data_IF_348181311286
#
_entry.id   IF_348181311286
#
_cell.length_a   1.000
_cell.length_b   1.000
_cell.length_c   1.000
_cell.angle_alpha   90.00
_cell.angle_beta   90.00
_cell.angle_gamma   90.00
#
_symmetry.space_group_name_H-M   'P 1'
#
loop_
_entity.id
_entity.type
_entity.pdbx_description
1 polymer ?
#
# COMPACT_ATOMS: atom_id res chain seq x y z
N UNK A 1 23.96 -2.13 -17.07
CA UNK A 1 24.36 -2.58 -15.61
C UNK A 1 23.08 -3.08 -15.39
N UNK A 2 23.39 -4.65 -14.81
CA UNK A 2 22.32 -5.56 -14.30
C UNK A 2 21.95 -4.87 -12.48
N UNK A 3 20.92 -4.54 -11.86
CA UNK A 3 20.42 -4.37 -11.07
C UNK A 3 20.16 -5.72 -10.61
N UNK A 4 21.08 -6.29 -9.43
CA UNK A 4 20.77 -7.83 -9.21
C UNK A 4 19.40 -7.84 -8.01
N UNK A 5 18.76 -8.64 -8.94
CA UNK A 5 16.79 -8.69 -8.88
C UNK A 5 16.86 -9.24 -7.26
N UNK A 6 17.95 -9.78 -6.66
CA UNK A 6 18.03 -10.42 -4.88
C UNK A 6 18.45 -9.78 -3.98
N UNK A 7 18.64 -8.23 -4.33
CA UNK A 7 19.18 -6.95 -3.26
C UNK A 7 18.05 -5.95 -3.13
N UNK A 8 17.32 -5.40 -1.94
CA UNK A 8 16.91 -4.61 -1.70
C UNK A 8 17.47 -3.10 -0.83
N UNK A 9 17.09 -2.12 -1.04
CA UNK A 9 17.58 -1.18 -0.01
C UNK A 9 16.95 -0.52 0.72
N UNK A 10 17.45 -0.35 1.82
CA UNK A 10 17.03 -0.15 2.91
C UNK A 10 17.26 1.69 3.09
N UNK A 11 16.56 2.68 3.51
CA UNK A 11 16.80 3.71 3.46
C UNK A 11 16.62 4.51 5.12
N UNK A 12 17.72 5.26 5.65
CA UNK A 12 17.90 6.17 6.91
C UNK A 12 18.01 7.59 6.57
N UNK A 13 17.12 8.31 6.97
CA UNK A 13 16.89 9.41 7.02
C UNK A 13 17.09 10.04 8.08
N UNK A 14 17.87 11.07 8.41
CA UNK A 14 18.27 11.41 9.44
C UNK A 14 17.92 13.61 8.99
N UNK A 15 17.57 14.02 10.02
CA UNK A 15 16.92 15.66 9.92
C UNK A 15 17.14 16.02 11.31
N UNK A 16 17.19 17.66 11.04
CA UNK A 16 17.05 18.41 12.44
C UNK A 16 18.28 18.40 13.27
N UNK A 17 19.31 18.17 12.90
CA UNK A 17 20.73 18.02 13.66
C UNK A 17 21.59 19.58 13.02
N UNK A 18 22.21 19.39 14.72
CA UNK A 18 23.55 20.29 14.38
C UNK A 18 24.94 20.01 15.68
N UNK A 19 25.59 20.60 15.38
CA UNK A 19 26.49 21.17 14.37
C UNK A 19 26.31 19.85 12.84
N UNK A 20 27.10 20.00 11.71
CA UNK A 20 27.04 19.37 10.51
C UNK A 20 27.55 17.72 10.58
N UNK A 21 28.52 17.39 11.53
CA UNK A 21 29.26 16.42 11.45
C UNK A 21 28.56 15.43 12.80
N UNK A 22 27.60 14.16 12.56
CA UNK A 22 27.79 13.17 12.93
C UNK A 22 27.85 11.98 12.55
N UNK A 23 27.61 10.83 13.65
CA UNK A 23 28.13 9.62 13.45
C UNK A 23 26.74 8.96 12.46
N UNK A 24 26.47 8.14 11.61
CA UNK A 24 25.36 6.96 11.02
C UNK A 24 26.07 5.68 10.89
N UNK A 25 25.43 4.68 11.60
CA UNK A 25 25.51 3.39 11.43
C UNK A 25 24.79 2.16 11.33
N UNK A 26 25.10 1.24 10.92
CA UNK A 26 23.75 0.11 10.53
C UNK A 26 24.02 -0.62 11.55
N UNK A 27 23.21 -1.82 11.78
CA UNK A 27 23.49 -3.33 12.28
C UNK A 27 22.25 -4.13 12.91
N UNK A 28 22.50 -5.40 12.54
CA UNK A 28 21.50 -6.14 12.62
C UNK A 28 21.97 -7.44 13.61
N UNK A 29 20.38 -7.74 14.54
CA UNK A 29 21.17 -9.22 15.08
C UNK A 29 22.47 -8.59 16.26
N UNK A 30 22.15 -7.52 16.26
CA UNK A 30 23.16 -7.13 17.21
C UNK A 30 24.71 -6.84 16.91
N UNK A 31 24.94 -7.12 15.46
CA UNK A 31 26.09 -7.19 14.76
C UNK A 31 26.17 -5.78 13.71
N UNK A 32 27.22 -4.85 13.75
CA UNK A 32 27.80 -3.67 13.29
C UNK A 32 27.95 -4.40 11.79
N UNK A 33 27.08 -3.55 10.47
CA UNK A 33 27.06 -3.36 9.56
C UNK A 33 28.28 -2.93 9.07
N UNK A 34 29.30 -2.96 7.95
CA UNK A 34 29.95 -2.33 7.17
C UNK A 34 30.54 -1.68 6.13
N UNK A 35 29.29 -3.20 5.46
CA UNK A 35 29.62 -3.16 4.13
C UNK A 35 28.27 -3.11 3.55
N UNK A 36 27.83 -2.87 1.96
CA UNK A 36 26.57 -2.24 1.36
C UNK A 36 25.90 -1.19 2.08
N UNK A 37 26.77 -0.18 2.21
CA UNK A 37 26.51 0.76 2.93
C UNK A 37 26.76 1.90 1.77
N UNK A 38 25.68 2.68 1.63
CA UNK A 38 25.96 3.86 0.88
C UNK A 38 25.98 5.20 1.99
N UNK A 39 26.74 6.07 2.23
CA UNK A 39 26.39 7.42 2.45
C UNK A 39 26.26 8.33 1.84
N UNK A 40 25.40 9.29 2.17
CA UNK A 40 24.89 10.86 1.45
C UNK A 40 25.49 12.09 2.19
N UNK A 41 26.21 13.12 1.99
CA UNK A 41 26.44 14.09 2.80
C UNK A 41 24.65 14.67 3.51
N UNK A 42 26.03 15.53 4.43
CA UNK A 42 24.56 16.26 4.80
C UNK A 42 24.59 17.64 4.28
N UNK A 43 23.19 17.99 4.00
CA UNK A 43 23.25 19.00 3.32
C UNK A 43 21.94 20.06 4.37
N UNK A 44 22.09 21.26 4.48
CA UNK A 44 21.50 22.29 5.65
C UNK A 44 20.54 22.65 4.47
N UNK A 45 19.11 22.95 5.61
CA UNK A 45 17.81 23.01 4.99
C UNK A 45 18.05 24.87 5.09
N UNK A 46 16.86 25.03 4.59
CA UNK A 46 16.36 27.17 4.63
C UNK A 46 16.34 27.06 6.94
N UNK A 47 15.81 26.16 7.13
CA UNK A 47 16.06 26.72 8.77
C UNK A 47 17.25 26.10 9.29
N UNK A 48 18.11 26.34 8.37
CA UNK A 48 19.92 25.91 9.48
C UNK A 48 20.32 24.57 9.60
N UNK A 49 19.04 23.78 9.85
CA UNK A 49 19.55 22.58 10.29
C UNK A 49 20.25 21.31 9.14
N UNK A 50 20.89 20.85 9.40
CA UNK A 50 21.44 19.69 8.87
C UNK A 50 20.48 18.43 8.67
N UNK A 51 20.30 17.87 6.97
CA UNK A 51 19.80 16.63 6.59
C UNK A 51 20.65 15.82 5.99
N UNK A 52 20.85 14.75 6.74
CA UNK A 52 21.70 13.28 5.73
C UNK A 52 21.11 11.92 5.62
N UNK A 53 21.32 11.26 4.87
CA UNK A 53 20.66 9.89 4.69
C UNK A 53 22.20 8.67 4.51
N UNK A 54 21.66 7.27 4.54
CA UNK A 54 22.17 6.46 4.06
C UNK A 54 21.43 5.56 3.69
N UNK A 55 21.96 4.82 2.77
CA UNK A 55 21.20 3.60 2.04
C UNK A 55 22.07 1.97 2.45
N UNK A 56 21.06 1.54 2.89
CA UNK A 56 21.97 -0.19 3.07
C UNK A 56 21.60 -1.26 2.16
N UNK A 57 22.32 -1.66 1.34
CA UNK A 57 21.87 -3.11 0.17
C UNK A 57 21.67 -4.36 1.47
N UNK A 58 20.57 -4.87 1.17
CA UNK A 58 20.78 -6.05 1.87
C UNK A 58 20.04 -7.44 1.06
N UNK A 59 20.02 -8.82 1.27
CA UNK A 59 19.40 -9.62 0.35
C UNK A 59 17.80 -9.83 0.54
N UNK A 60 17.50 -9.35 -0.36
CA UNK A 60 15.97 -9.49 -0.12
C UNK A 60 15.08 -11.06 0.47
N UNK A 61 16.33 -12.01 0.45
CA UNK A 61 16.42 -13.47 1.98
C UNK A 61 16.15 -12.59 2.89
N UNK A 62 16.94 -11.93 3.44
CA UNK A 62 17.18 -11.59 4.81
C UNK A 62 15.87 -10.80 5.29
N UNK A 63 15.21 -9.50 4.15
CA UNK A 63 14.45 -8.87 4.23
C UNK A 63 12.82 -9.91 4.46
N UNK A 64 12.83 -10.54 4.01
CA UNK A 64 11.84 -11.68 3.54
C UNK A 64 11.37 -12.80 4.50
N UNK A 65 12.59 -12.92 5.57
CA UNK A 65 12.57 -13.30 6.46
C UNK A 65 12.18 -12.93 7.80
N UNK A 66 12.07 -11.57 7.76
CA UNK A 66 11.64 -10.73 9.00
C UNK A 66 13.24 -10.66 9.62
N UNK A 67 13.82 -10.25 8.96
CA UNK A 67 15.48 -9.64 9.49
C UNK A 67 14.94 -8.39 9.78
N UNK A 68 15.65 -7.97 11.08
CA UNK A 68 15.14 -6.43 12.00
C UNK A 68 16.98 -5.76 11.58
N UNK A 69 16.60 -4.33 11.00
CA UNK A 69 17.78 -3.26 10.58
C UNK A 69 17.42 -2.20 11.62
N UNK A 70 18.85 -1.89 12.50
CA UNK A 70 18.60 -0.85 13.38
C UNK A 70 19.69 0.36 12.43
N UNK A 71 19.30 1.79 12.38
CA UNK A 71 20.26 2.72 12.04
C UNK A 71 20.49 3.55 13.27
N UNK A 72 21.56 3.67 13.67
CA UNK A 72 21.61 4.98 14.89
C UNK A 72 22.32 6.05 13.94
N UNK A 73 21.88 7.22 14.85
CA UNK A 73 22.65 8.77 14.18
C UNK A 73 23.32 8.93 15.57
N UNK A 74 24.23 10.04 15.88
CA UNK A 74 24.19 10.97 16.59
C UNK A 74 25.86 11.25 17.23
N UNK A 75 26.25 12.47 17.76
CA UNK A 75 27.48 12.68 18.13
C UNK A 75 27.98 11.85 18.80
N UNK A 76 27.84 11.17 20.09
CA UNK A 76 28.45 10.44 20.87
C UNK A 76 27.72 8.92 20.42
N UNK A 77 28.65 8.09 20.63
CA UNK A 77 27.86 6.16 20.60
C UNK A 77 26.50 5.93 21.80
N UNK A 78 26.77 6.94 22.96
CA UNK A 78 26.13 6.70 24.23
C UNK A 78 24.57 7.83 23.84
N UNK A 79 24.94 8.67 23.15
CA UNK A 79 23.40 9.58 22.82
C UNK A 79 22.81 9.24 21.16
N UNK A 80 23.37 7.95 20.70
CA UNK A 80 23.01 7.97 19.41
C UNK A 80 21.22 7.52 19.01
N UNK A 81 20.58 8.52 18.75
CA UNK A 81 19.27 8.02 18.31
C UNK A 81 18.87 6.86 17.44
N UNK A 82 17.92 5.85 17.44
CA UNK A 82 17.89 4.43 16.99
C UNK A 82 16.55 4.10 16.26
N UNK A 83 16.67 3.99 14.90
CA UNK A 83 15.67 3.72 13.83
C UNK A 83 15.81 1.88 13.91
N UNK A 84 14.67 1.61 14.28
CA UNK A 84 14.04 0.44 14.01
C UNK A 84 13.40 0.17 12.24
N UNK A 85 14.23 -1.09 11.22
CA UNK A 85 13.84 -1.11 9.85
C UNK A 85 13.46 -2.40 10.13
N UNK A 86 12.41 -2.18 9.41
CA UNK A 86 11.82 -4.16 9.28
C UNK A 86 10.45 -4.17 8.61
N UNK A 87 10.78 -5.26 7.58
CA UNK A 87 9.15 -5.84 7.17
C UNK A 87 7.75 -4.95 7.27
N UNK A 88 6.97 -4.26 7.16
CA UNK A 88 6.01 -3.70 7.33
C UNK A 88 5.20 -5.09 7.14
N UNK A 89 3.81 -5.60 8.47
CA UNK A 89 3.37 -6.39 8.31
C UNK A 89 1.98 -6.48 7.37
N UNK A 90 1.88 -6.80 6.65
CA UNK A 90 0.50 -6.85 5.86
C UNK A 90 -0.53 -6.84 6.42
N UNK A 91 -1.51 -5.89 6.16
CA UNK A 91 -3.03 -6.36 6.46
C UNK A 91 -3.70 -6.37 5.06
N UNK A 92 -4.46 -7.35 5.12
CA UNK A 92 -5.22 -7.62 4.11
C UNK A 92 -6.45 -6.42 4.17
N UNK A 93 -7.04 -5.97 2.98
CA UNK A 93 -7.86 -4.80 2.96
C UNK A 93 -9.66 -5.96 3.15
N UNK A 94 -10.24 -4.71 3.93
CA UNK A 94 -11.71 -4.69 3.63
C UNK A 94 -12.19 -4.51 2.76
N UNK A 95 -13.26 -4.95 1.93
CA UNK A 95 -13.89 -4.49 0.45
C UNK A 95 -14.99 -4.30 0.65
N UNK A 96 -15.78 -3.13 0.53
CA UNK A 96 -17.40 -3.02 0.31
C UNK A 96 -17.76 -2.08 -1.23
N UNK A 97 -18.91 -2.63 -1.33
CA UNK A 97 -19.60 -2.14 -2.70
C UNK A 97 -20.41 -0.96 -2.31
N UNK A 98 -19.78 0.02 -2.92
CA UNK A 98 -20.84 1.12 -3.07
C UNK A 98 -21.85 1.49 -3.82
N UNK A 99 -23.18 1.43 -3.57
CA UNK A 99 -24.30 1.76 -4.77
C UNK A 99 -24.86 2.52 -4.52
N UNK A 100 -25.44 3.75 -5.59
CA UNK A 100 -26.14 4.73 -5.09
C UNK A 100 -27.29 4.52 -5.06
N UNK A 101 -27.74 5.46 -4.27
CA UNK A 101 -29.57 5.33 -3.94
C UNK A 101 -30.70 5.41 -5.06
N UNK A 102 -31.61 4.61 -4.62
CA UNK A 102 -33.25 4.66 -5.39
C UNK A 102 -33.13 5.60 -6.05
N UNK A 103 -33.39 7.02 -5.41
CA UNK A 103 -33.46 7.98 -5.56
C UNK A 103 -32.68 8.80 -6.82
N UNK A 104 -31.45 8.45 -6.53
CA UNK A 104 -30.49 9.11 -7.36
C UNK A 104 -30.64 9.02 -8.80
N UNK A 105 -31.07 7.80 -9.09
CA UNK A 105 -31.54 6.96 -9.92
C UNK A 105 -32.24 7.37 -10.97
N UNK A 106 -33.60 7.87 -10.10
CA UNK A 106 -34.75 8.41 -11.34
C UNK A 106 -34.82 9.08 -12.33
N UNK A 107 -33.57 10.00 -12.55
CA UNK A 107 -33.54 11.05 -13.08
C UNK A 107 -32.44 11.22 -13.76
N UNK A 108 -31.20 10.29 -14.12
CA UNK A 108 -29.93 10.47 -14.46
C UNK A 108 -29.75 9.37 -15.66
N UNK A 109 -28.92 9.34 -16.85
CA UNK A 109 -28.72 8.44 -17.73
C UNK A 109 -27.70 7.31 -17.27
N UNK A 110 -26.98 7.74 -16.47
CA UNK A 110 -25.78 7.09 -16.16
C UNK A 110 -25.53 7.19 -14.14
N UNK A 111 -24.79 5.35 -13.76
CA UNK A 111 -24.56 5.63 -12.75
C UNK A 111 -23.43 5.10 -12.27
N UNK A 112 -23.32 5.50 -10.90
CA UNK A 112 -21.76 5.25 -10.15
C UNK A 112 -21.76 4.37 -9.67
N UNK A 113 -21.22 3.25 -9.74
CA UNK A 113 -20.78 2.01 -8.91
C UNK A 113 -19.54 2.71 -8.18
N UNK A 114 -19.19 1.86 -6.81
CA UNK A 114 -18.32 2.49 -6.28
C UNK A 114 -17.77 1.10 -5.35
N UNK A 115 -16.41 0.85 -4.92
CA UNK A 115 -15.65 -0.41 -4.27
C UNK A 115 -14.68 0.77 -3.35
N UNK A 116 -15.36 0.53 -1.83
CA UNK A 116 -14.60 1.03 -1.21
C UNK A 116 -13.63 0.31 -0.36
N UNK A 117 -12.10 0.41 -0.30
CA UNK A 117 -11.73 -0.45 0.40
C UNK A 117 -10.22 0.33 1.49
N UNK A 118 -10.33 -0.81 2.14
CA UNK A 118 -9.96 0.18 3.39
C UNK A 118 -9.16 -0.54 4.13
N UNK A 119 -8.22 -0.75 5.61
CA UNK A 119 -7.62 -1.40 6.57
C UNK A 119 -6.54 -2.22 5.74
N UNK A 120 -6.02 -1.71 4.69
CA UNK A 120 -4.79 -2.63 4.13
C UNK A 120 -3.65 -1.91 4.21
N UNK A 121 -2.27 -2.58 4.27
CA UNK A 121 -1.23 -2.06 4.38
C UNK A 121 -0.42 -2.97 4.31
N UNK A 122 1.21 -2.73 3.04
CA UNK A 122 1.53 -1.37 2.43
C UNK A 122 0.30 -0.72 1.24
N UNK A 123 0.31 0.19 0.73
CA UNK A 123 0.01 0.89 -0.19
C UNK A 123 -0.18 0.44 -1.63
N UNK A 124 0.27 -0.56 -1.94
CA UNK A 124 0.29 -1.13 -3.43
C UNK A 124 -0.85 -2.75 -3.09
N UNK A 125 -2.13 -1.98 -3.96
CA UNK A 125 -2.87 -2.70 -4.40
C UNK A 125 -3.69 -2.55 -6.02
N UNK A 126 -4.07 -3.16 -6.28
CA UNK A 126 -4.99 -3.58 -7.52
C UNK A 126 -6.23 -3.78 -7.93
N UNK A 127 -6.90 -2.89 -8.62
CA UNK A 127 -8.62 -3.14 -8.46
C UNK A 127 -8.86 -3.07 -9.81
N UNK A 128 -9.72 -4.32 -10.33
CA UNK A 128 -9.82 -4.92 -11.85
C UNK A 128 -11.80 -4.39 -11.98
N UNK A 129 -12.05 -4.28 -12.59
CA UNK A 129 -13.88 -4.23 -12.93
C UNK A 129 -14.23 -4.86 -13.52
N UNK A 130 -15.44 -5.59 -14.20
CA UNK A 130 -16.20 -6.74 -14.68
C UNK A 130 -17.74 -6.62 -15.03
N UNK A 131 -17.86 -6.48 -16.28
CA UNK A 131 -19.42 -6.74 -16.57
C UNK A 131 -19.52 -8.00 -16.90
N UNK A 132 -20.11 -8.96 -16.14
CA UNK A 132 -20.14 -10.53 -16.22
C UNK A 132 -18.49 -10.99 -16.13
N UNK A 133 -18.32 -11.66 -17.65
CA UNK A 133 -17.11 -12.10 -17.94
C UNK A 133 -16.28 -10.89 -18.70
N UNK A 134 -17.20 -9.20 -18.66
CA UNK A 134 -16.06 -8.45 -19.90
C UNK A 134 -15.21 -7.29 -18.92
N UNK A 135 -14.02 -7.05 -19.04
CA UNK A 135 -13.31 -5.96 -18.37
C UNK A 135 -14.06 -4.66 -18.50
N UNK A 136 -13.98 -3.70 -17.33
CA UNK A 136 -14.39 -2.89 -17.41
C UNK A 136 -13.08 -1.63 -17.01
N UNK A 137 -13.56 -0.63 -17.62
CA UNK A 137 -12.15 0.50 -17.21
C UNK A 137 -12.94 1.44 -15.91
N UNK A 138 -12.48 1.06 -14.78
CA UNK A 138 -13.16 2.19 -13.91
C UNK A 138 -11.86 2.69 -13.24
N UNK A 139 -12.03 3.71 -12.45
CA UNK A 139 -11.18 4.86 -11.67
C UNK A 139 -10.38 4.24 -10.13
N UNK A 140 -9.34 4.08 -10.20
CA UNK A 140 -9.06 3.90 -8.61
C UNK A 140 -8.42 5.68 -8.23
N UNK A 141 -8.69 5.94 -6.58
CA UNK A 141 -8.27 7.12 -6.19
C UNK A 141 -7.17 7.17 -5.52
N UNK A 142 -6.27 8.14 -5.46
CA UNK A 142 -4.90 7.72 -4.86
C UNK A 142 -5.32 7.04 -3.33
N UNK A 143 -4.55 6.16 -2.81
CA UNK A 143 -4.53 5.90 -1.46
C UNK A 143 -4.38 6.80 -0.62
N UNK A 144 -4.98 7.06 0.41
CA UNK A 144 -5.00 7.97 1.63
C UNK A 144 -4.77 7.13 3.03
N UNK A 145 -3.49 7.68 3.74
CA UNK A 145 -2.99 7.00 5.01
C UNK A 145 -3.81 7.62 6.17
N UNK A 146 -4.74 6.05 7.23
CA UNK A 146 -5.18 6.54 7.94
C UNK A 146 -4.50 6.17 9.32
N UNK A 147 -5.14 7.06 10.60
CA UNK A 147 -4.75 6.88 11.83
C UNK A 147 -3.70 5.72 11.99
N UNK A 148 -4.43 4.65 12.00
CA UNK A 148 -4.08 3.02 12.21
C UNK A 148 -2.71 2.56 11.46
N UNK A 149 -2.21 3.49 10.44
CA UNK A 149 -1.12 3.05 9.68
C UNK A 149 -1.56 2.60 8.65
N UNK A 150 -2.60 1.86 8.49
CA UNK A 150 -3.40 1.62 7.41
C UNK A 150 -3.64 2.34 6.15
N UNK A 151 -3.97 1.89 4.88
CA UNK A 151 -4.91 2.38 3.67
C UNK A 151 -6.15 2.18 3.19
N UNK A 152 -6.82 3.38 2.98
CA UNK A 152 -8.05 3.71 2.32
C UNK A 152 -7.89 4.30 1.00
N UNK A 153 -8.52 3.34 -0.06
CA UNK A 153 -9.18 4.20 -1.74
C UNK A 153 -10.57 3.64 -1.77
N UNK A 154 -10.74 4.06 -3.01
CA UNK A 154 -12.36 3.89 -3.23
C UNK A 154 -12.02 3.74 -5.16
N UNK A 155 -12.19 2.94 -5.68
CA UNK A 155 -12.93 2.75 -6.98
C UNK A 155 -13.84 3.06 -7.17
N UNK A 156 -14.01 3.59 -8.56
CA UNK A 156 -15.81 3.90 -9.28
C UNK A 156 -15.87 3.72 -10.56
N UNK A 157 -17.16 3.06 -10.88
CA UNK A 157 -17.43 2.62 -12.17
C UNK A 157 -18.83 3.30 -12.74
N UNK A 158 -18.57 4.27 -13.90
CA UNK A 158 -19.87 4.73 -14.23
C UNK A 158 -20.15 3.89 -15.24
N UNK A 159 -21.45 3.65 -15.36
CA UNK A 159 -22.08 2.60 -16.41
C UNK A 159 -23.86 3.57 -16.85
N UNK A 160 -24.13 3.27 -17.61
CA UNK A 160 -25.03 3.44 -18.27
C UNK A 160 -26.55 2.89 -17.51
N UNK A 161 -27.82 3.81 -16.90
CA UNK A 161 -28.55 2.76 -16.13
C UNK A 161 -29.12 2.06 -17.07
N UNK A 162 -29.64 2.24 -17.97
CA UNK A 162 -30.07 1.05 -19.25
C UNK A 162 -29.56 -0.05 -18.81
N UNK A 163 -28.39 -0.34 -19.21
CA UNK A 163 -27.46 -1.28 -18.82
C UNK A 163 -27.61 -2.26 -17.58
N UNK A 164 -27.58 -0.98 -15.93
CA UNK A 164 -27.54 -1.33 -15.00
C UNK A 164 -28.82 -1.95 -14.47
N UNK A 165 -30.19 -1.48 -15.03
CA UNK A 165 -31.55 -2.16 -15.08
C UNK A 165 -31.37 -3.66 -15.51
N UNK A 166 -30.88 -3.87 -17.03
CA UNK A 166 -30.95 -5.09 -17.39
C UNK A 166 -30.07 -6.22 -16.54
N UNK A 167 -30.01 -5.96 -15.24
CA UNK A 167 -29.59 -6.91 -13.95
C UNK A 167 -28.20 -7.72 -14.48
N UNK A 168 -27.26 -7.24 -15.41
CA UNK A 168 -25.54 -7.85 -15.19
C UNK A 168 -25.16 -7.97 -14.16
N UNK A 169 -24.16 -8.45 -13.76
CA UNK A 169 -23.49 -8.36 -12.89
C UNK A 169 -22.18 -7.93 -12.87
N UNK A 170 -21.93 -6.85 -11.32
CA UNK A 170 -20.52 -5.92 -11.71
C UNK A 170 -19.96 -6.52 -11.03
N UNK A 171 -18.76 -6.56 -11.15
CA UNK A 171 -17.62 -6.91 -9.98
C UNK A 171 -16.62 -6.03 -10.07
N UNK A 172 -15.78 -6.01 -8.51
CA UNK A 172 -14.77 -5.22 -8.39
C UNK A 172 -13.79 -6.28 -7.81
N UNK A 173 -12.80 -6.58 -8.28
CA UNK A 173 -11.69 -7.40 -7.81
C UNK A 173 -11.09 -6.78 -7.53
N UNK A 174 -9.93 -7.55 -6.22
CA UNK A 174 -9.43 -6.50 -5.63
C UNK A 174 -8.17 -7.35 -5.28
N UNK A 175 -6.84 -6.74 -5.83
CA UNK A 175 -5.75 -7.82 -6.04
C UNK A 175 -5.01 -7.27 -4.68
N UNK A 176 -3.86 -7.41 -3.36
CA UNK A 176 -3.07 -7.07 -2.53
C UNK A 176 -2.23 -8.21 -2.26
N UNK A 177 -1.22 -8.35 -3.09
CA UNK A 177 -0.15 -9.21 -3.05
C UNK A 177 0.68 -9.48 -1.92
N UNK A 178 0.84 -8.02 -1.03
CA UNK A 178 1.57 -8.11 0.37
C UNK A 178 0.86 -9.13 1.44
N UNK A 179 -0.60 -9.10 1.41
CA UNK A 179 -1.12 -10.00 2.49
C UNK A 179 -1.89 -11.49 1.63
N UNK A 180 -1.66 -11.07 0.33
CA UNK A 180 -1.66 -12.48 -0.31
C UNK A 180 -3.27 -11.94 -0.72
N UNK A 181 -4.27 -11.08 -0.78
CA UNK A 181 -5.36 -11.12 -0.66
C UNK A 181 -5.87 -10.77 -2.11
N UNK A 182 -6.42 -11.67 -2.80
CA UNK A 182 -7.28 -11.09 -3.82
C UNK A 182 -8.81 -11.68 -3.77
N UNK A 183 -9.81 -11.14 -3.95
CA UNK A 183 -11.13 -11.47 -3.82
C UNK A 183 -11.67 -10.89 -4.90
N UNK A 184 -13.11 -10.94 -5.10
CA UNK A 184 -14.18 -10.20 -6.27
C UNK A 184 -15.43 -10.45 -5.57
N UNK A 185 -15.93 -8.90 -5.72
CA UNK A 185 -17.23 -8.72 -5.34
C UNK A 185 -17.95 -8.52 -6.13
N UNK A 186 -19.15 -8.95 -5.94
CA UNK A 186 -20.11 -8.63 -7.03
C UNK A 186 -21.69 -7.86 -6.68
N UNK A 187 -21.96 -7.09 -7.86
CA UNK A 187 -22.64 -5.89 -7.46
C UNK A 187 -24.23 -6.06 -8.74
N UNK A 188 -25.75 -5.99 -8.23
CA UNK A 188 -26.13 -6.64 -9.69
C UNK A 188 -27.61 -5.55 -9.08
N UNK A 189 -28.22 -5.21 -10.11
CA UNK A 189 -29.49 -4.79 -10.16
C UNK A 189 -30.77 -5.69 -9.74
N UNK A 190 -31.57 -5.27 -8.93
CA UNK A 190 -32.92 -6.17 -8.49
C UNK A 190 -33.96 -5.63 -7.90
N UNK A 191 -35.35 -5.70 -8.64
CA UNK A 191 -36.28 -4.18 -8.60
C UNK A 191 -36.34 -4.50 -6.84
N UNK A 192 -36.70 -3.33 -6.89
CA UNK A 192 -36.94 -2.85 -5.20
C UNK A 192 -35.64 -3.45 -4.15
N UNK A 193 -35.08 -4.39 -4.29
CA UNK A 193 -33.71 -4.76 -3.39
C UNK A 193 -32.54 -5.15 -3.72
N UNK A 194 -31.28 -4.55 -3.79
CA UNK A 194 -30.07 -5.06 -4.07
C UNK A 194 -29.62 -6.69 -3.46
N UNK A 195 -28.81 -7.28 -4.08
CA UNK A 195 -28.04 -8.48 -2.82
C UNK A 195 -26.43 -8.21 -3.09
N UNK A 196 -26.07 -8.26 -2.24
CA UNK A 196 -24.58 -8.42 -2.68
C UNK A 196 -23.80 -9.80 -2.02
N UNK A 197 -23.16 -10.34 -3.71
CA UNK A 197 -22.65 -11.20 -3.79
C UNK A 197 -21.01 -11.99 -3.36
N UNK A 198 -20.86 -12.51 -2.12
CA UNK A 198 -19.61 -12.79 -2.01
C UNK A 198 -18.52 -13.72 -2.43
N UNK A 199 -18.13 -13.67 -3.58
CA UNK A 199 -17.62 -15.11 -3.51
C UNK A 199 -16.23 -15.40 -3.41
N UNK A 200 -16.19 -15.76 -1.90
CA UNK A 200 -14.88 -16.32 -1.51
C UNK A 200 -14.38 -17.21 -1.56
N UNK A 201 -12.90 -16.99 -2.83
CA UNK A 201 -12.32 -18.33 -3.29
C UNK A 201 -11.62 -18.58 -2.41
N UNK A 202 -11.56 -19.85 -2.12
CA UNK A 202 -11.01 -20.60 -0.84
C UNK A 202 -9.63 -20.74 -1.15
N UNK A 203 -9.15 -20.86 -0.42
CA UNK A 203 -7.40 -21.18 -0.18
C UNK A 203 -7.22 -22.55 -0.59
N UNK A 204 -6.63 -22.66 -1.82
CA UNK A 204 -5.64 -23.48 -2.81
C UNK A 204 -4.62 -24.08 -1.57
N UNK A 205 -5.12 -25.34 -0.93
CA UNK A 205 -3.97 -26.24 -0.49
C UNK A 205 -3.58 -26.70 -0.88
N UNK A 206 -1.98 -26.41 -1.53
CA UNK A 206 -1.39 -27.69 -1.94
C UNK A 206 0.20 -27.46 -1.35
#
# INVERSE_FOLDING_TARGET
>A
MNANQDEISLVCLVKGFQPKSITQTWSSNNRVITTGIKKFPAVQGKDMNYTMSSVLQVPASDWNANSVYHCKAGYKSDEMVEAKIRKPKAQAPNVTLLVPSTETVYNQTTVVLGCMISGFAPDSIQVSWTKGQMNQMGVVLPSQRSSDDTFATVSYLTVPVADWKEGNDYSCGVTHKPSGFDNRISMRYREGKWCLREEKNKPSVI
#
